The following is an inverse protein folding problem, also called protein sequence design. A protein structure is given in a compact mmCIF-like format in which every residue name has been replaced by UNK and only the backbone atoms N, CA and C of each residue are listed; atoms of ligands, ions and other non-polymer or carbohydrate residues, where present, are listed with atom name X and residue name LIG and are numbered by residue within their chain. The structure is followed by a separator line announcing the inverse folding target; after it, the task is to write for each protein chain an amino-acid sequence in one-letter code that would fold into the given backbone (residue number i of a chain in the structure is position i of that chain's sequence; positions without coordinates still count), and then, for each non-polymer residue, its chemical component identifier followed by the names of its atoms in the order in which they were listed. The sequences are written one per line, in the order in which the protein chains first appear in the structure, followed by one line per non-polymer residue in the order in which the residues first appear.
data_IF_556926305073
#
_entry.id   IF_556926305073
#
_cell.length_a   1.000
_cell.length_b   1.000
_cell.length_c   1.000
_cell.angle_alpha   90.00
_cell.angle_beta   90.00
_cell.angle_gamma   90.00
#
_symmetry.space_group_name_H-M   'P 1'
#
loop_
_entity.id
_entity.type
_entity.pdbx_description
1 polymer ?
#
# COMPACT_ATOMS: atom_id res chain seq x y z
N UNK A 1 -6.71 2.81 -38.60
CA UNK A 1 -5.79 4.25 -37.95
C UNK A 1 -6.00 4.47 -36.52
N UNK A 2 -7.55 4.62 -36.58
CA UNK A 2 -7.88 5.64 -35.20
C UNK A 2 -7.56 4.69 -33.53
N UNK A 3 -7.75 3.36 -33.53
CA UNK A 3 -7.67 2.49 -33.03
C UNK A 3 -6.46 2.17 -32.32
N UNK A 4 -4.85 2.76 -33.36
CA UNK A 4 -3.75 2.71 -33.36
C UNK A 4 -3.34 3.65 -32.71
N UNK A 5 -4.04 4.88 -33.00
CA UNK A 5 -3.67 6.26 -32.40
C UNK A 5 -4.05 6.18 -30.65
N UNK A 6 -4.96 5.57 -30.52
CA UNK A 6 -5.56 5.20 -28.79
C UNK A 6 -4.41 4.57 -28.18
N UNK A 7 -4.35 3.14 -28.61
CA UNK A 7 -3.64 2.44 -28.03
C UNK A 7 -1.86 3.20 -27.75
N UNK A 8 -1.43 4.11 -28.47
CA UNK A 8 -0.07 4.41 -28.49
C UNK A 8 0.02 5.46 -27.39
N UNK A 9 -1.15 6.18 -27.48
CA UNK A 9 -1.20 7.48 -26.45
C UNK A 9 -1.27 6.82 -24.99
N UNK A 10 -2.07 5.68 -25.10
CA UNK A 10 -2.32 4.89 -23.80
C UNK A 10 -1.02 4.62 -23.25
N UNK A 11 -0.26 3.70 -24.00
CA UNK A 11 1.23 3.20 -24.12
C UNK A 11 1.95 4.35 -23.52
N UNK A 12 1.73 5.48 -23.97
CA UNK A 12 2.73 6.64 -23.57
C UNK A 12 2.50 7.59 -22.78
N UNK A 13 1.41 7.23 -21.33
CA UNK A 13 0.79 8.08 -20.18
C UNK A 13 1.12 6.72 -19.44
N UNK A 14 1.04 5.46 -19.95
CA UNK A 14 1.44 4.42 -18.52
C UNK A 14 2.80 4.35 -17.29
N UNK A 15 3.52 4.79 -18.29
CA UNK A 15 5.04 5.02 -17.39
C UNK A 15 4.97 6.35 -16.13
N UNK A 16 4.19 7.37 -16.66
CA UNK A 16 3.90 8.42 -15.62
C UNK A 16 2.66 7.83 -14.82
N UNK A 17 1.80 7.04 -15.09
CA UNK A 17 0.86 6.85 -13.86
C UNK A 17 1.47 5.71 -13.17
N UNK A 18 2.60 4.84 -13.13
CA UNK A 18 3.21 3.78 -13.00
C UNK A 18 3.75 4.43 -11.99
N UNK A 19 4.76 5.36 -12.12
CA UNK A 19 5.56 6.31 -11.25
C UNK A 19 4.71 6.95 -10.16
N UNK A 20 3.72 7.62 -10.50
CA UNK A 20 2.62 8.18 -9.66
C UNK A 20 2.01 7.44 -8.57
N UNK A 21 1.32 6.36 -8.75
CA UNK A 21 1.24 4.92 -8.38
C UNK A 21 1.97 4.35 -7.35
N UNK A 22 3.86 4.54 -7.48
CA UNK A 22 4.31 3.74 -6.86
C UNK A 22 4.71 5.10 -5.69
N UNK A 23 4.88 5.86 -6.00
CA UNK A 23 4.99 7.22 -4.94
C UNK A 23 3.73 7.43 -4.27
N UNK A 24 2.44 6.80 -4.48
CA UNK A 24 1.07 7.02 -3.73
C UNK A 24 1.59 5.55 -2.87
N UNK A 25 1.84 4.51 -3.81
CA UNK A 25 2.11 3.32 -2.75
C UNK A 25 2.87 3.82 -1.10
N UNK A 26 4.22 4.22 -1.30
CA UNK A 26 5.00 4.35 -0.53
C UNK A 26 4.46 5.41 0.53
N UNK A 27 3.33 6.60 0.27
CA UNK A 27 2.43 7.20 1.09
C UNK A 27 1.54 6.82 1.70
N UNK A 28 1.22 5.59 1.16
CA UNK A 28 -0.30 5.27 1.90
C UNK A 28 0.41 4.10 2.89
N UNK A 29 1.47 3.34 2.58
CA UNK A 29 1.75 2.56 3.94
C UNK A 29 2.55 3.29 5.19
N UNK A 30 3.33 4.14 4.31
CA UNK A 30 3.78 5.37 5.91
C UNK A 30 2.44 5.96 6.75
N UNK A 31 1.64 6.28 5.70
CA UNK A 31 0.26 6.68 6.45
C UNK A 31 -0.37 5.45 7.31
N UNK A 32 -0.68 4.58 6.91
CA UNK A 32 -0.72 3.06 7.77
C UNK A 32 -0.05 2.93 9.21
N UNK A 33 1.18 2.88 8.83
CA UNK A 33 1.92 2.88 9.98
C UNK A 33 1.49 3.51 11.41
N UNK A 34 1.40 4.87 10.50
CA UNK A 34 0.87 6.25 11.66
C UNK A 34 -0.57 5.43 12.29
N UNK A 35 -1.46 5.54 11.16
CA UNK A 35 -2.51 5.25 12.15
C UNK A 35 -2.65 3.83 12.83
N UNK A 36 -1.46 2.81 12.58
CA UNK A 36 -1.52 1.71 13.63
C UNK A 36 -0.57 2.05 14.31
N UNK A 37 0.00 3.09 14.35
CA UNK A 37 1.13 3.23 15.99
C UNK A 37 -0.50 4.35 17.07
N UNK A 38 -0.78 4.77 16.42
CA UNK A 38 -2.48 5.76 16.75
C UNK A 38 -3.16 4.48 17.44
N UNK A 39 -3.35 3.71 17.04
CA UNK A 39 -4.10 2.38 17.09
C UNK A 39 -3.67 1.64 18.53
N UNK A 40 -1.96 1.60 18.17
CA UNK A 40 -1.74 1.04 19.79
C UNK A 40 -1.59 1.70 20.72
N UNK A 41 -1.19 3.46 20.55
CA UNK A 41 -1.32 4.06 21.68
C UNK A 41 -2.72 4.15 22.54
N UNK A 42 -4.16 4.35 21.78
CA UNK A 42 -5.55 4.21 22.18
C UNK A 42 -5.37 2.45 22.70
N UNK A 43 -5.13 1.72 22.24
CA UNK A 43 -5.38 -0.23 22.92
C UNK A 43 -4.23 0.04 24.14
N UNK A 44 -2.90 0.48 24.56
CA UNK A 44 -2.63 0.44 25.71
C UNK A 44 -2.88 1.51 26.32
N UNK A 45 -3.78 3.07 26.30
CA UNK A 45 -4.79 3.42 27.41
C UNK A 45 -5.65 2.61 27.39
N UNK A 46 -6.24 1.53 26.97
CA UNK A 46 -7.58 0.94 27.10
C UNK A 46 -7.35 -0.21 28.04
N UNK A 47 -6.20 -0.45 27.70
CA UNK A 47 -5.24 -2.01 28.87
C UNK A 47 -4.92 -1.28 30.19
N UNK A 48 -4.35 0.34 29.93
CA UNK A 48 -3.84 0.80 31.59
C UNK A 48 -5.63 0.92 32.79
N UNK A 49 -6.47 1.92 31.45
CA UNK A 49 -7.85 1.72 32.57
C UNK A 49 -8.07 0.62 32.85
N UNK A 50 -8.20 -0.15 32.06
CA UNK A 50 -8.81 -1.50 32.30
C UNK A 50 -8.41 -2.56 33.73
N UNK A 51 -6.92 -1.86 33.91
CA UNK A 51 -5.88 -2.28 35.24
C UNK A 51 -6.69 -1.88 36.65
N UNK A 52 -6.69 0.01 36.31
CA UNK A 52 -7.51 0.89 37.30
C UNK A 52 -9.27 0.15 37.38
N UNK A 53 -9.60 -0.20 36.48
CA UNK A 53 -11.46 -1.00 37.15
C UNK A 53 -11.21 -2.19 38.10
N UNK A 54 -10.40 -2.64 37.99
CA UNK A 54 -10.27 -4.05 39.09
C UNK A 54 -9.47 -3.57 40.35
N UNK A 55 -9.06 -2.52 40.10
CA UNK A 55 -8.68 -1.88 41.76
C UNK A 55 -9.56 -0.78 42.38
N UNK A 56 -10.80 -0.07 41.57
CA UNK A 56 -11.40 1.16 42.10
C UNK A 56 -12.50 0.86 42.99
N UNK A 57 -12.86 1.86 43.63
CA UNK A 57 -13.78 1.90 43.89
C UNK A 57 -15.79 2.45 43.22
N UNK A 58 -16.73 2.25 43.96
CA UNK A 58 -18.14 2.24 42.87
C UNK A 58 -17.75 3.81 42.23
N UNK A 59 -17.17 4.70 42.87
CA UNK A 59 -17.60 5.80 42.16
C UNK A 59 -16.51 6.20 41.32
N UNK A 60 -15.39 5.81 41.15
CA UNK A 60 -14.52 5.87 40.28
C UNK A 60 -14.69 4.75 39.00
N UNK A 61 -15.40 3.65 39.27
CA UNK A 61 -15.91 2.80 37.94
C UNK A 61 -16.81 3.42 36.93
N UNK A 62 -17.96 4.37 38.06
CA UNK A 62 -18.61 4.96 36.49
C UNK A 62 -17.95 5.92 35.55
N UNK A 63 -16.89 6.45 36.55
CA UNK A 63 -15.80 7.29 35.45
C UNK A 63 -14.91 6.41 34.42
N UNK A 64 -14.37 5.52 34.87
CA UNK A 64 -13.12 4.79 34.61
C UNK A 64 -13.93 3.97 33.20
N UNK A 65 -15.51 3.59 33.34
CA UNK A 65 -16.55 3.20 32.27
C UNK A 65 -16.69 4.30 31.23
N UNK A 66 -16.95 5.19 31.76
CA UNK A 66 -17.16 6.22 30.78
C UNK A 66 -15.97 6.26 29.85
N UNK A 67 -14.89 6.42 30.09
CA UNK A 67 -13.56 7.23 29.55
C UNK A 67 -13.03 5.76 28.56
N UNK A 68 -13.41 4.39 28.81
CA UNK A 68 -13.39 3.23 28.50
C UNK A 68 -14.13 3.10 27.25
N UNK A 69 -15.31 3.51 27.19
CA UNK A 69 -16.04 3.92 26.40
C UNK A 69 -15.66 4.77 25.21
N UNK A 70 -15.14 5.82 25.76
CA UNK A 70 -14.56 7.15 24.60
C UNK A 70 -13.51 6.47 24.31
N UNK A 71 -12.48 5.61 24.64
CA UNK A 71 -11.48 4.61 24.23
C UNK A 71 -11.38 3.94 23.09
N UNK A 72 -12.49 3.03 23.77
CA UNK A 72 -13.36 2.28 22.18
C UNK A 72 -13.23 2.88 21.17
N UNK A 73 -14.17 4.03 21.40
CA UNK A 73 -14.75 4.69 20.25
C UNK A 73 -13.67 5.46 19.46
N UNK A 74 -12.48 5.72 20.41
CA UNK A 74 -11.57 6.43 18.86
C UNK A 74 -10.72 5.14 18.44
N UNK A 75 -10.62 4.09 18.89
CA UNK A 75 -10.29 3.09 18.14
C UNK A 75 -10.77 2.64 16.90
N UNK A 76 -12.42 2.98 16.74
CA UNK A 76 -12.98 3.13 15.41
C UNK A 76 -12.47 3.87 14.15
N UNK A 77 -11.66 4.92 14.13
CA UNK A 77 -11.39 6.27 13.27
C UNK A 77 -9.84 5.81 12.98
N UNK A 78 -8.88 5.03 13.27
CA UNK A 78 -7.69 4.55 12.84
C UNK A 78 -8.00 3.52 12.42
N UNK A 79 -9.00 2.47 12.46
CA UNK A 79 -9.20 1.03 11.57
C UNK A 79 -10.12 1.41 10.31
N UNK A 80 -11.19 2.81 10.55
CA UNK A 80 -11.76 3.04 9.44
C UNK A 80 -10.93 3.71 8.05
N UNK A 81 -9.69 4.63 8.63
CA UNK A 81 -8.48 5.05 7.96
C UNK A 81 -7.65 4.05 7.51
N UNK A 82 -7.15 2.75 8.03
CA UNK A 82 -6.65 1.81 7.69
C UNK A 82 -7.67 0.76 6.35
N UNK A 83 -8.69 0.86 6.80
CA UNK A 83 -9.37 0.27 5.51
C UNK A 83 -9.31 1.23 4.20
N UNK A 84 -9.83 2.53 4.66
CA UNK A 84 -9.30 3.41 3.35
C UNK A 84 -7.50 3.66 3.07
N UNK A 85 -6.94 3.09 3.06
CA UNK A 85 -6.00 2.82 3.19
C UNK A 85 -5.38 2.13 1.85
N UNK A 86 -6.19 0.42 2.69
CA UNK A 86 -6.15 -0.60 2.53
C UNK A 86 -6.86 -1.01 1.04
N UNK A 87 -8.24 -0.23 0.56
CA UNK A 87 -8.93 0.26 -0.42
C UNK A 87 -8.31 0.71 -1.58
N UNK A 88 -7.30 1.88 -1.02
CA UNK A 88 -6.26 2.95 -1.88
C UNK A 88 -5.59 1.84 -2.50
N UNK A 89 -4.91 1.29 -1.81
CA UNK A 89 -3.68 0.19 -2.88
C UNK A 89 -4.35 -0.80 -3.31
N UNK A 90 -5.42 -1.45 -3.07
CA UNK A 90 -6.08 -2.30 -3.93
C UNK A 90 -6.59 -1.51 -5.37
N UNK A 91 -6.58 -0.28 -5.59
CA UNK A 91 -7.11 0.39 -6.91
C UNK A 91 -6.01 0.30 -7.42
N UNK A 92 -4.22 0.77 -6.64
CA UNK A 92 -3.11 0.50 -7.38
C UNK A 92 -3.18 -0.98 -8.05
N UNK A 93 -3.43 -1.79 -7.29
CA UNK A 93 -2.94 -3.44 -7.42
C UNK A 93 -3.86 -3.42 -9.14
N UNK A 94 -5.36 -3.08 -8.74
CA UNK A 94 -5.79 -3.46 -9.92
C UNK A 94 -5.58 -2.97 -11.31
N UNK A 95 -5.16 -1.43 -10.84
CA UNK A 95 -4.87 -0.55 -11.65
C UNK A 95 -3.65 -1.18 -12.96
N UNK A 96 -2.68 -1.81 -12.06
CA UNK A 96 -1.48 -1.78 -12.31
C UNK A 96 -1.42 -3.32 -13.43
N UNK A 97 -2.67 -4.46 -12.80
CA UNK A 97 -3.03 -5.46 -13.57
C UNK A 97 -3.83 -5.20 -14.73
N UNK A 98 -4.64 -4.56 -14.23
CA UNK A 98 -4.92 -3.91 -15.91
C UNK A 98 -4.35 -3.40 -17.30
N UNK A 99 -3.47 -2.19 -16.55
CA UNK A 99 -2.58 -2.59 -17.34
C UNK A 99 -1.82 -3.36 -17.85
N UNK A 100 -1.04 -4.30 -17.19
CA UNK A 100 -0.17 -5.44 -17.52
C UNK A 100 -1.35 -6.14 -18.50
N UNK A 101 -2.39 -6.50 -18.09
CA UNK A 101 -3.49 -7.21 -19.47
C UNK A 101 -3.37 -6.93 -20.56
N UNK A 102 -3.65 -5.28 -20.88
CA UNK A 102 -3.37 -4.97 -22.25
C UNK A 102 -2.58 -4.72 -22.45
N UNK A 103 -0.99 -4.34 -22.13
CA UNK A 103 0.40 -4.36 -22.66
C UNK A 103 0.88 -5.60 -22.72
N UNK A 104 0.20 -6.75 -22.09
CA UNK A 104 -0.12 -7.74 -22.84
C UNK A 104 0.11 -8.95 -24.21
N UNK A 105 -1.84 -8.24 -24.35
CA UNK A 105 -2.23 -8.52 -25.92
C UNK A 105 -1.62 -7.51 -26.60
N UNK A 106 -1.47 -6.59 -26.21
CA UNK A 106 -0.41 -5.60 -27.48
C UNK A 106 1.19 -6.30 -28.04
N UNK A 107 1.60 -6.90 -26.56
CA UNK A 107 2.85 -7.30 -26.80
C UNK A 107 2.57 -8.84 -27.51
N UNK A 108 1.78 -9.22 -27.87
CA UNK A 108 1.42 -10.33 -28.79
C UNK A 108 1.45 -10.23 -30.11
N UNK A 109 1.06 -8.49 -30.62
CA UNK A 109 1.27 -7.41 -31.97
C UNK A 109 2.22 -7.56 -32.45
N UNK A 110 2.75 -8.23 -33.23
CA UNK A 110 4.42 -7.95 -34.46
C UNK A 110 4.69 -6.79 -34.10
N UNK A 111 3.71 -5.64 -34.99
CA UNK A 111 3.82 -4.03 -34.80
C UNK A 111 3.97 -3.03 -33.83
N UNK A 112 3.54 -3.53 -32.57
CA UNK A 112 3.23 -2.89 -31.40
C UNK A 112 4.67 -3.48 -30.38
N UNK A 113 4.73 -4.82 -30.23
CA UNK A 113 5.77 -5.58 -29.70
C UNK A 113 7.10 -4.55 -29.35
N UNK A 114 7.69 -3.99 -30.90
CA UNK A 114 8.61 -3.20 -30.88
C UNK A 114 8.39 -1.88 -30.55
N UNK A 115 7.29 -0.93 -30.40
CA UNK A 115 7.11 0.24 -30.46
C UNK A 115 7.69 1.02 -28.69
N UNK A 116 8.62 2.13 -29.55
CA UNK A 116 9.09 2.27 -28.80
C UNK A 116 8.46 3.33 -27.71
N UNK A 117 8.23 3.60 -26.66
CA UNK A 117 7.46 4.49 -25.79
C UNK A 117 8.15 5.81 -25.86
N UNK A 118 9.81 5.02 -25.18
CA UNK A 118 10.70 6.30 -25.50
C UNK A 118 12.12 4.87 -25.93
N UNK A 119 13.13 6.06 -26.30
CA UNK A 119 14.51 5.66 -26.71
C UNK A 119 14.98 4.37 -25.85
N UNK A 120 14.41 3.99 -24.80
CA UNK A 120 14.92 3.35 -23.77
C UNK A 120 13.68 2.26 -23.08
N UNK A 121 12.99 2.19 -23.60
CA UNK A 121 11.35 1.58 -22.91
C UNK A 121 11.00 1.32 -24.24
N UNK A 122 10.30 0.02 -24.40
CA UNK A 122 9.74 -0.38 -25.27
C UNK A 122 8.27 -0.79 -24.56
N UNK A 123 7.49 -1.49 -25.71
CA UNK A 123 6.37 -2.21 -25.57
C UNK A 123 6.44 -3.78 -24.81
N UNK A 124 7.47 -4.61 -24.83
CA UNK A 124 7.99 -5.73 -23.91
C UNK A 124 8.51 -5.01 -22.31
N UNK A 125 9.46 -4.23 -22.38
CA UNK A 125 9.79 -3.88 -21.47
C UNK A 125 9.21 -3.43 -20.37
N UNK A 126 8.12 -2.44 -20.87
CA UNK A 126 6.79 -2.26 -19.89
C UNK A 126 6.02 -3.38 -19.51
N UNK A 127 5.57 -4.14 -20.30
CA UNK A 127 4.95 -5.68 -20.58
C UNK A 127 5.96 -6.19 -18.94
N UNK A 128 6.99 -6.59 -19.41
CA UNK A 128 8.01 -7.55 -18.14
C UNK A 128 7.77 -6.93 -17.04
N UNK A 129 7.87 -4.97 -16.94
CA UNK A 129 8.04 -4.08 -15.57
C UNK A 129 6.32 -4.31 -15.33
N UNK A 130 5.66 -4.12 -15.73
CA UNK A 130 4.12 -4.33 -15.25
C UNK A 130 3.42 -5.36 -14.68
N UNK A 131 4.69 -6.65 -15.18
CA UNK A 131 3.82 -8.03 -14.25
C UNK A 131 4.90 -7.91 -13.38
N UNK A 132 6.01 -7.68 -13.06
CA UNK A 132 6.98 -7.38 -12.02
C UNK A 132 6.15 -6.69 -10.80
N UNK A 133 5.56 -5.78 -11.29
CA UNK A 133 4.80 -5.03 -10.44
C UNK A 133 3.33 -5.56 -9.95
N UNK A 134 2.58 -5.90 -10.77
CA UNK A 134 1.54 -6.36 -10.38
C UNK A 134 1.29 -7.69 -9.17
N UNK A 135 2.62 -8.63 -9.91
CA UNK A 135 3.03 -9.09 -8.40
C UNK A 135 3.07 -8.78 -6.70
N UNK A 136 4.17 -8.09 -7.13
CA UNK A 136 5.11 -7.54 -5.50
C UNK A 136 3.63 -6.75 -5.54
N UNK A 137 3.27 -5.90 -5.74
CA UNK A 137 1.58 -5.32 -5.67
C UNK A 137 0.43 -6.10 -5.01
N UNK A 138 0.06 -7.18 -5.65
CA UNK A 138 -0.44 -8.51 -4.96
C UNK A 138 -0.19 -9.05 -3.45
N UNK A 139 1.10 -9.09 -3.46
CA UNK A 139 1.50 -9.74 -1.99
C UNK A 139 1.79 -8.97 -1.23
N UNK A 140 1.90 -7.73 -1.49
CA UNK A 140 2.49 -6.58 -0.39
C UNK A 140 0.53 -6.55 0.18
N UNK A 141 -0.48 -6.65 -0.77
CA UNK A 141 -1.45 -6.21 -0.25
C UNK A 141 -2.35 -7.23 0.17
N UNK A 142 -1.98 -8.55 0.02
CA UNK A 142 -2.57 -9.68 1.11
C UNK A 142 -1.68 -9.41 2.13
N UNK A 143 -0.57 -8.85 2.57
CA UNK A 143 -0.08 -8.72 3.68
C UNK A 143 -1.15 -7.58 4.50
N UNK A 144 -1.07 -6.38 3.81
CA UNK A 144 -1.77 -5.37 4.13
C UNK A 144 -3.32 -5.56 5.16
N UNK A 145 -3.62 -6.05 3.54
CA UNK A 145 -4.97 -6.79 4.46
C UNK A 145 -5.49 -7.68 5.88
N UNK A 146 -4.06 -8.92 5.62
CA UNK A 146 -3.94 -9.92 6.61
C UNK A 146 -3.96 -8.79 8.15
N UNK A 147 -2.80 -7.68 8.30
CA UNK A 147 -3.22 -6.91 9.16
C UNK A 147 -4.19 -5.94 9.56
N UNK A 148 -5.00 -5.89 8.82
CA UNK A 148 -6.05 -4.49 8.70
C UNK A 148 -7.21 -5.82 9.72
N UNK A 149 -7.44 -7.05 9.01
CA UNK A 149 -8.38 -8.15 9.52
C UNK A 149 -7.59 -8.78 10.85
N UNK A 150 -6.56 -8.85 11.01
CA UNK A 150 -5.92 -9.34 12.50
C UNK A 150 -6.61 -7.93 13.40
N UNK A 151 -6.47 -6.61 12.95
CA UNK A 151 -6.96 -5.82 14.39
C UNK A 151 -8.52 -5.68 14.62
N UNK A 152 -9.07 -6.65 13.97
CA UNK A 152 -10.63 -6.80 14.23
C UNK A 152 -10.69 -8.17 15.11
N UNK A 153 -9.51 -8.99 15.35
CA UNK A 153 -9.69 -9.74 16.30
C UNK A 153 -9.90 -10.05 17.58
N UNK A 154 -10.58 -10.39 18.18
CA UNK A 154 -10.64 -9.97 20.15
C UNK A 154 -9.05 -10.34 20.62
N UNK A 155 -8.23 -10.73 20.33
CA UNK A 155 -7.13 -11.04 21.36
C UNK A 155 -5.96 -9.99 20.34
N UNK A 156 -5.97 -9.08 20.73
CA UNK A 156 -5.04 -7.87 20.04
C UNK A 156 -3.89 -7.56 21.01
N UNK A 157 -3.89 -8.09 22.33
CA UNK A 157 -2.56 -7.19 22.98
C UNK A 157 -1.41 -7.91 22.82
N UNK A 158 -1.28 -8.91 22.56
CA UNK A 158 0.07 -9.06 22.22
C UNK A 158 0.40 -9.43 20.75
N UNK A 159 0.05 -9.45 19.94
CA UNK A 159 -0.22 -9.49 18.44
C UNK A 159 0.18 -8.21 17.83
N UNK A 160 0.29 -6.99 18.37
CA UNK A 160 0.20 -5.58 17.66
C UNK A 160 1.37 -4.92 17.15
N UNK A 161 2.52 -5.18 17.84
CA UNK A 161 3.74 -5.32 17.75
C UNK A 161 4.40 -6.34 16.16
N UNK A 162 3.42 -7.20 16.27
CA UNK A 162 3.56 -8.24 15.26
C UNK A 162 2.80 -7.95 13.96
N UNK A 163 1.84 -7.21 13.81
CA UNK A 163 0.95 -6.86 12.99
C UNK A 163 1.69 -5.31 12.50
N UNK A 164 2.06 -4.50 13.75
CA UNK A 164 2.74 -3.43 12.88
C UNK A 164 4.52 -3.60 12.50
N UNK A 165 4.90 -4.56 12.92
CA UNK A 165 6.40 -5.02 12.22
C UNK A 165 5.66 -5.60 10.81
N UNK A 166 4.55 -6.30 10.41
CA UNK A 166 4.15 -6.74 9.18
C UNK A 166 3.79 -5.79 8.36
N UNK A 167 3.44 -5.20 9.15
CA UNK A 167 2.90 -3.63 8.21
C UNK A 167 4.05 -2.81 7.65
N UNK A 168 4.97 -2.23 8.44
CA UNK A 168 6.30 -1.29 8.15
C UNK A 168 7.23 -2.47 7.26
N UNK A 169 7.07 -3.95 7.46
CA UNK A 169 7.58 -4.47 6.39
C UNK A 169 6.86 -4.85 4.69
N UNK A 170 7.79 -4.18 3.79
CA UNK A 170 7.28 -3.51 2.52
C UNK A 170 8.22 -4.51 1.41
N UNK A 171 7.98 -5.48 2.06
CA UNK A 171 9.47 -6.29 1.25
C UNK A 171 9.29 -6.46 -0.23
N UNK A 172 8.25 -6.54 -0.83
CA UNK A 172 8.10 -6.86 -2.18
C UNK A 172 7.89 -5.64 -2.57
N UNK A 173 6.89 -4.63 -2.74
CA UNK A 173 6.89 -2.86 -3.05
C UNK A 173 7.52 -2.27 -2.53
N UNK A 174 8.49 -2.03 -2.19
CA UNK A 174 9.61 -1.45 -1.01
C UNK A 174 11.48 -2.13 -1.47
N UNK A 175 11.05 -3.10 -1.43
CA UNK A 175 12.61 -4.00 -1.80
C UNK A 175 14.06 -3.35 -2.74
N UNK A 176 15.12 -4.07 -2.40
CA UNK A 176 15.91 -3.45 -3.42
C UNK A 176 15.54 -3.68 -5.14
N UNK A 177 15.05 -5.30 -5.33
CA UNK A 177 14.92 -5.09 -6.72
C UNK A 177 13.28 -4.24 -7.30
N UNK A 178 12.78 -4.20 -6.43
CA UNK A 178 11.28 -3.16 -6.90
C UNK A 178 11.93 -1.59 -6.73
N UNK A 179 12.96 -1.09 -6.17
CA UNK A 179 13.48 0.52 -6.43
C UNK A 179 14.44 -0.08 -7.28
N UNK A 180 15.27 -0.98 -7.79
CA UNK A 180 15.94 -0.60 -8.89
C UNK A 180 15.50 -0.77 -10.44
N UNK A 181 14.25 -1.57 -9.81
CA UNK A 181 13.00 -1.63 -11.13
C UNK A 181 12.65 0.12 -11.40
N UNK A 182 12.15 0.58 -10.39
CA UNK A 182 12.09 1.73 -10.53
C UNK A 182 12.99 2.80 -11.08
N UNK A 183 13.55 2.50 -10.24
CA UNK A 183 15.37 3.19 -10.97
C UNK A 183 15.16 3.77 -12.18
N UNK A 184 15.11 2.30 -13.33
CA UNK A 184 15.13 1.91 -14.40
C UNK A 184 13.86 2.62 -15.05
N UNK A 185 13.16 2.52 -15.00
CA UNK A 185 11.99 3.31 -15.24
C UNK A 185 12.11 5.14 -14.84
N UNK A 186 12.30 5.36 -14.34
CA UNK A 186 12.58 6.55 -14.20
C UNK A 186 13.70 7.52 -15.31
N UNK A 187 15.11 6.43 -15.26
CA UNK A 187 15.61 6.50 -15.92
C UNK A 187 15.67 6.92 -17.26
N UNK A 188 14.69 5.45 -17.58
CA UNK A 188 13.95 5.98 -19.41
C UNK A 188 13.44 6.90 -19.83
N UNK A 189 12.46 7.49 -18.77
CA UNK A 189 11.69 8.20 -18.73
C UNK A 189 12.14 9.83 -18.86
N UNK A 190 14.17 9.67 -18.36
CA UNK A 190 14.71 10.97 -18.55
C UNK A 190 14.57 11.69 -17.24
N UNK A 191 13.90 10.99 -15.67
CA UNK A 191 13.66 11.96 -14.74
C UNK A 191 15.17 11.28 -13.79
N UNK A 192 16.05 12.33 -13.57
CA UNK A 192 17.19 12.00 -12.74
C UNK A 192 17.38 11.61 -11.08
N UNK A 193 15.82 12.08 -10.71
CA UNK A 193 15.92 11.79 -9.21
C UNK A 193 14.94 10.91 -9.12
N UNK A 194 14.73 9.87 -8.67
CA UNK A 194 14.07 8.63 -7.98
C UNK A 194 14.27 8.58 -6.81
N UNK A 195 13.04 8.67 -5.69
CA UNK A 195 12.81 8.60 -4.83
C UNK A 195 12.78 7.24 -3.80
N UNK A 196 13.50 7.41 -2.49
CA UNK A 196 13.60 5.92 -2.16
C UNK A 196 12.04 5.55 -1.40
N UNK A 197 11.64 4.47 -2.31
CA UNK A 197 10.56 3.40 -1.70
C UNK A 197 10.49 2.82 -0.79
N UNK A 198 11.96 3.04 -0.11
CA UNK A 198 12.24 1.95 1.51
C UNK A 198 11.31 3.02 2.12
N UNK A 199 10.76 2.43 3.31
CA UNK A 199 10.21 3.05 4.21
C UNK A 199 11.02 2.80 5.13
N UNK A 200 11.86 3.54 5.36
CA UNK A 200 12.54 3.93 6.45
C UNK A 200 11.78 4.02 8.18
N UNK A 201 11.00 3.23 8.75
CA UNK A 201 10.36 3.49 10.30
C UNK A 201 10.86 2.61 10.96
#
# INVERSE_FOLDING_TARGET
MRTYCLVVTELNQMPTLIIEDAQRWSRLIANGAKQLAIYADNLSLICNEKNELYCGNSTTMRRTRKRLSSLLHRLQKPISNLQHILEALRIIQERTEHMWRRVRMWNDDSNLRHYCITRQLSTSNLHELLLFLHKRYEYEWEVKEMVVLGLNGKNIDYDLKLLLAAWCSNRHAGGDEYNAKLKELYWCMGQRQCPDFRNEL
#
